data_IF_239381967122
#
_entry.id   IF_239381967122
#
_cell.length_a   1.000
_cell.length_b   1.000
_cell.length_c   1.000
_cell.angle_alpha   90.00
_cell.angle_beta   90.00
_cell.angle_gamma   90.00
#
_symmetry.space_group_name_H-M   'P 1'
#
loop_
_entity.id
_entity.type
_entity.pdbx_description
1 polymer ?
#
# COMPACT_ATOMS: atom_id res chain seq x y z
N UNK A 1 -9.08 1.87 14.42
CA UNK A 1 -10.16 1.62 13.41
C UNK A 1 -11.41 2.99 13.88
N UNK A 2 -12.22 3.08 14.84
CA UNK A 2 -12.93 3.78 15.47
C UNK A 2 -12.50 5.21 15.58
N UNK A 3 -11.45 5.64 16.05
CA UNK A 3 -11.05 6.86 16.10
C UNK A 3 -10.64 7.41 14.74
N UNK A 4 -10.08 6.85 13.75
CA UNK A 4 -9.71 7.33 12.67
C UNK A 4 -11.32 7.45 11.52
N UNK A 5 -11.27 8.63 10.35
CA UNK A 5 -12.04 8.39 9.45
C UNK A 5 -12.41 7.15 9.06
N UNK A 6 -13.34 7.46 8.35
CA UNK A 6 -14.29 6.31 7.88
C UNK A 6 -13.23 5.63 6.78
N UNK A 7 -13.51 4.27 6.61
CA UNK A 7 -12.44 3.35 5.68
C UNK A 7 -12.77 2.11 5.72
N UNK A 8 -12.94 1.64 4.95
CA UNK A 8 -12.88 -0.06 4.83
C UNK A 8 -11.29 -0.85 5.12
N UNK A 9 -11.15 -1.02 6.52
CA UNK A 9 -9.73 -1.47 6.89
C UNK A 9 -9.36 -3.47 6.75
N UNK A 10 -10.83 -3.62 6.10
CA UNK A 10 -10.98 -5.65 5.51
C UNK A 10 -10.38 -5.65 4.28
N UNK A 11 -10.45 -7.17 4.02
CA UNK A 11 -10.20 -7.26 2.72
C UNK A 11 -12.03 -8.03 2.38
N UNK A 12 -12.22 -7.65 1.06
CA UNK A 12 -13.48 -8.17 0.39
C UNK A 12 -13.14 -9.25 0.12
N UNK A 13 -12.08 -9.80 -0.49
CA UNK A 13 -12.23 -11.64 -0.69
C UNK A 13 -12.41 -12.58 0.67
N UNK A 14 -12.86 -13.21 1.05
CA UNK A 14 -12.94 -14.12 2.02
C UNK A 14 -11.76 -14.80 2.81
N UNK A 15 -10.82 -15.34 0.96
CA UNK A 15 -9.47 -15.62 1.59
C UNK A 15 -8.52 -15.02 2.69
N UNK A 16 -8.55 -13.73 2.27
CA UNK A 16 -7.58 -12.63 2.90
C UNK A 16 -8.29 -12.24 4.30
N UNK A 17 -9.42 -12.51 4.62
CA UNK A 17 -10.03 -12.23 5.57
C UNK A 17 -9.40 -13.02 7.02
N UNK A 18 -8.92 -12.37 7.96
CA UNK A 18 -7.89 -13.63 9.01
C UNK A 18 -8.77 -13.70 10.11
N UNK A 19 -9.27 -15.07 10.90
CA UNK A 19 -10.17 -15.27 11.70
C UNK A 19 -10.50 -14.28 12.92
N UNK A 20 -8.63 -13.75 13.13
CA UNK A 20 -8.79 -12.92 14.44
C UNK A 20 -8.42 -11.44 14.53
N UNK A 21 -8.88 -11.28 12.91
CA UNK A 21 -8.31 -9.93 12.71
C UNK A 21 -9.83 -9.14 12.47
N UNK A 22 -10.49 -8.42 12.47
CA UNK A 22 -11.39 -7.36 12.01
C UNK A 22 -10.70 -6.30 11.00
N UNK A 23 -9.76 -5.80 10.99
CA UNK A 23 -9.09 -5.08 10.37
C UNK A 23 -7.44 -4.94 10.09
N UNK A 24 -7.67 -6.07 9.11
CA UNK A 24 -5.99 -6.41 8.76
C UNK A 24 -5.32 -5.66 7.81
N UNK A 25 -6.21 -4.13 6.74
CA UNK A 25 -5.58 -3.92 6.20
C UNK A 25 -4.93 -2.97 6.47
N UNK A 26 -5.72 -2.16 8.35
CA UNK A 26 -5.14 -1.12 9.08
C UNK A 26 -4.09 -1.70 9.81
N UNK A 27 -3.80 -2.70 10.04
CA UNK A 27 -2.73 -3.54 10.62
C UNK A 27 -1.65 -3.71 10.09
N UNK A 28 -1.57 -4.25 9.14
CA UNK A 28 -0.64 -4.20 7.82
C UNK A 28 0.20 -2.50 7.45
N UNK A 29 -1.26 -1.75 7.52
CA UNK A 29 -0.60 -0.30 7.53
C UNK A 29 0.29 0.54 7.91
N UNK A 30 -0.47 -0.21 9.92
CA UNK A 30 0.88 0.67 11.05
C UNK A 30 1.94 0.09 10.85
N UNK A 31 1.90 -1.16 10.83
CA UNK A 31 3.46 -2.11 10.74
C UNK A 31 4.02 -0.99 9.59
N UNK A 32 3.58 -1.02 8.35
CA UNK A 32 4.41 -0.73 7.30
C UNK A 32 4.96 0.75 7.52
N UNK A 33 4.20 1.90 8.33
CA UNK A 33 4.37 3.06 8.41
C UNK A 33 5.13 3.03 9.78
N UNK A 34 5.44 2.33 10.45
CA UNK A 34 6.23 2.04 11.80
C UNK A 34 7.94 2.43 11.28
N UNK A 35 7.63 0.76 10.15
CA UNK A 35 8.93 0.62 9.32
C UNK A 35 9.80 1.78 8.32
N UNK A 36 8.49 2.42 7.88
CA UNK A 36 9.03 3.18 7.23
C UNK A 36 9.62 4.97 8.16
N UNK A 37 9.14 5.35 9.25
CA UNK A 37 9.25 6.07 10.34
C UNK A 37 10.61 5.79 10.42
N UNK A 38 10.93 4.24 11.04
CA UNK A 38 12.05 3.95 11.78
C UNK A 38 13.11 4.20 10.78
N UNK A 39 12.99 4.16 9.55
CA UNK A 39 13.96 4.05 8.60
C UNK A 39 14.24 5.59 8.03
N UNK A 40 13.40 6.44 8.20
CA UNK A 40 13.19 7.83 8.20
C UNK A 40 14.34 8.40 9.58
N UNK A 41 13.97 8.13 10.59
CA UNK A 41 14.81 8.35 11.70
C UNK A 41 13.66 9.09 12.70
N UNK A 42 12.41 9.39 12.34
CA UNK A 42 11.45 10.20 12.78
C UNK A 42 10.40 9.24 13.85
N UNK A 43 10.96 8.59 14.75
CA UNK A 43 10.41 7.61 15.74
C UNK A 43 10.35 8.82 17.16
N UNK A 44 9.79 9.35 17.66
CA UNK A 44 10.19 10.05 19.19
C UNK A 44 10.13 9.23 20.41
N UNK A 45 11.37 9.38 20.88
CA UNK A 45 12.09 8.85 22.14
C UNK A 45 11.59 9.92 23.55
N UNK A 46 11.28 9.71 24.20
CA UNK A 46 11.12 11.17 25.19
C UNK A 46 12.62 10.86 25.88
N UNK A 47 12.84 12.29 26.62
CA UNK A 47 14.39 12.36 27.19
C UNK A 47 14.72 11.37 28.44
N UNK A 48 14.01 10.82 29.24
CA UNK A 48 14.01 9.64 29.69
C UNK A 48 14.06 8.29 29.88
N UNK A 49 14.18 8.19 28.04
CA UNK A 49 13.63 7.00 27.28
C UNK A 49 12.78 5.79 28.14
N UNK A 50 11.81 6.67 28.68
CA UNK A 50 10.42 5.44 29.14
C UNK A 50 9.54 5.60 28.52
N UNK A 51 9.15 6.40 27.45
CA UNK A 51 8.18 6.37 26.22
C UNK A 51 8.61 6.38 24.98
N UNK A 52 7.52 6.45 23.87
CA UNK A 52 7.73 6.11 22.43
C UNK A 52 6.84 6.51 21.46
N UNK A 53 6.98 6.96 20.53
CA UNK A 53 5.69 7.68 19.80
C UNK A 53 6.00 7.60 18.48
N UNK A 54 4.76 7.72 17.93
CA UNK A 54 5.01 7.75 16.04
C UNK A 54 3.73 8.65 15.77
N UNK A 55 3.59 9.21 14.41
CA UNK A 55 2.86 9.68 13.98
C UNK A 55 2.15 8.25 12.95
N UNK A 56 0.77 8.33 12.69
CA UNK A 56 -0.09 7.09 12.21
C UNK A 56 -0.16 7.65 10.59
N UNK A 57 0.33 8.93 10.33
CA UNK A 57 -0.50 9.14 9.48
C UNK A 57 -2.46 9.02 9.39
N UNK A 58 -2.46 8.74 9.94
CA UNK A 58 -4.09 8.57 10.21
C UNK A 58 -4.21 9.48 10.83
N UNK A 59 -5.97 10.14 10.74
CA UNK A 59 -6.63 11.45 11.04
C UNK A 59 -7.76 10.97 11.67
N UNK A 60 -7.79 11.84 13.09
CA UNK A 60 -9.62 11.86 13.35
C UNK A 60 -10.77 11.84 12.93
N UNK A 61 -11.68 10.93 13.03
CA UNK A 61 -13.06 11.78 12.46
C UNK A 61 -13.55 13.16 12.43
N UNK A 62 -13.88 13.63 13.90
CA UNK A 62 -14.07 14.67 13.96
C UNK A 62 -13.49 15.82 14.09
N UNK A 63 -12.74 16.18 13.49
CA UNK A 63 -11.58 17.21 13.94
C UNK A 63 -10.31 17.15 13.09
N UNK A 64 -10.31 16.07 12.37
CA UNK A 64 -8.63 15.59 11.49
C UNK A 64 -7.50 15.86 12.21
N UNK A 65 -7.70 15.53 13.72
CA UNK A 65 -6.49 16.11 14.25
C UNK A 65 -5.58 14.51 14.00
N UNK A 66 -4.19 14.67 13.65
CA UNK A 66 -3.45 13.54 13.71
C UNK A 66 -3.27 12.58 14.71
N UNK A 67 -3.26 10.95 14.46
CA UNK A 67 -3.40 10.18 15.55
C UNK A 67 -2.06 9.35 15.44
N UNK A 68 -1.24 9.27 17.04
CA UNK A 68 -0.33 8.81 17.07
C UNK A 68 -0.83 7.44 17.91
N UNK A 69 0.44 7.00 17.52
CA UNK A 69 0.63 5.57 18.45
C UNK A 69 1.68 5.94 19.51
N UNK A 70 1.26 5.30 21.21
CA UNK A 70 2.49 5.42 22.14
C UNK A 70 2.64 4.37 22.76
N UNK A 71 3.68 4.30 23.00
CA UNK A 71 4.52 2.81 23.87
C UNK A 71 5.02 3.19 24.99
N UNK A 72 5.59 2.61 26.15
CA UNK A 72 6.51 3.03 27.18
C UNK A 72 7.11 1.66 27.11
N UNK A 73 8.16 2.06 27.56
CA UNK A 73 9.90 1.15 27.90
C UNK A 73 9.25 -0.52 28.43
N UNK A 74 9.59 -1.54 28.07
CA UNK A 74 9.47 -3.08 29.02
C UNK A 74 10.18 -2.62 29.95
N UNK A 75 9.47 -2.59 31.33
CA UNK A 75 10.74 -2.64 32.46
C UNK A 75 10.07 -3.72 33.46
N UNK A 76 8.90 -4.08 32.86
CA UNK A 76 8.19 -5.91 33.50
C UNK A 76 8.85 -7.05 33.33
N UNK A 77 9.33 -7.26 31.75
CA UNK A 77 10.53 -8.36 31.60
C UNK A 77 11.32 -8.06 30.92
N UNK A 78 12.78 -7.54 30.97
CA UNK A 78 13.79 -7.05 30.25
C UNK A 78 14.47 -8.32 29.71
N UNK A 79 14.98 -9.33 30.38
CA UNK A 79 15.35 -10.87 30.48
C UNK A 79 14.95 -11.93 29.78
N UNK A 80 13.15 -11.02 29.12
CA UNK A 80 12.38 -12.34 29.05
C UNK A 80 11.79 -11.72 27.02
N UNK A 81 12.29 -11.09 27.09
CA UNK A 81 11.65 -10.08 26.09
C UNK A 81 12.87 -9.14 25.16
N UNK A 82 13.19 -9.36 24.14
CA UNK A 82 14.09 -8.27 23.14
C UNK A 82 13.16 -7.32 23.13
N UNK A 83 11.82 -7.56 23.21
CA UNK A 83 11.16 -6.17 22.63
C UNK A 83 11.05 -4.51 23.81
N UNK A 84 11.81 -3.86 23.30
CA UNK A 84 12.14 -2.62 24.69
C UNK A 84 10.52 -1.72 24.80
N UNK A 85 10.01 -1.87 23.73
CA UNK A 85 8.60 -0.95 23.64
C UNK A 85 7.08 -1.66 23.58
N UNK A 86 6.49 -1.45 24.80
CA UNK A 86 5.32 -1.95 24.56
C UNK A 86 4.06 -1.43 24.34
N UNK A 87 3.22 -1.38 22.97
CA UNK A 87 1.88 -0.29 22.79
C UNK A 87 0.92 -0.28 23.95
N UNK A 88 0.38 0.54 23.84
CA UNK A 88 -0.10 1.01 25.05
C UNK A 88 -1.62 1.64 24.88
N UNK A 89 -1.04 2.47 23.74
CA UNK A 89 -2.63 3.32 23.04
C UNK A 89 -2.73 4.09 21.93
N UNK A 90 -3.49 4.75 21.14
CA UNK A 90 -3.36 5.66 20.33
C UNK A 90 -3.65 6.93 20.61
N UNK A 91 -3.18 7.73 20.49
CA UNK A 91 -3.10 9.43 21.24
C UNK A 91 -3.50 10.31 20.44
N UNK A 92 -4.13 11.55 20.63
CA UNK A 92 -4.27 13.02 19.73
C UNK A 92 -3.02 13.76 20.12
N UNK A 93 -2.76 14.82 19.09
CA UNK A 93 -1.72 15.66 19.79
C UNK A 93 -2.07 16.47 21.04
N UNK A 94 -3.13 16.19 21.38
CA UNK A 94 -2.84 17.62 23.09
C UNK A 94 -3.14 16.31 24.30
N UNK A 95 -3.26 14.80 23.64
CA UNK A 95 -3.29 14.27 25.17
C UNK A 95 -2.11 14.23 26.01
N UNK A 96 -1.99 13.78 26.98
CA UNK A 96 -1.34 13.86 28.25
C UNK A 96 0.09 13.50 27.73
N UNK A 97 -0.36 12.12 27.34
CA UNK A 97 1.00 11.20 27.34
C UNK A 97 1.92 11.75 26.10
N UNK A 98 1.77 12.84 25.29
CA UNK A 98 2.35 13.49 24.28
C UNK A 98 3.08 14.50 24.74
N UNK A 99 2.61 14.81 26.11
CA UNK A 99 3.42 16.14 26.64
C UNK A 99 5.37 15.73 26.75
N UNK A 100 5.22 14.87 27.25
CA UNK A 100 7.06 14.45 27.52
C UNK A 100 7.60 14.25 26.25
N UNK A 101 7.02 14.66 25.24
CA UNK A 101 7.70 14.98 23.77
C UNK A 101 8.01 16.13 23.23
N UNK A 102 9.46 16.90 23.16
CA UNK A 102 9.46 17.97 22.90
C UNK A 102 9.26 18.23 21.73
N UNK A 103 9.46 17.75 20.69
CA UNK A 103 8.76 17.89 19.56
C UNK A 103 7.74 16.72 19.42
N UNK A 104 6.91 16.70 18.56
CA UNK A 104 5.67 15.90 17.63
C UNK A 104 6.82 14.85 16.74
N UNK A 105 6.41 13.38 16.26
CA UNK A 105 7.08 12.82 15.50
C UNK A 105 6.24 13.37 13.95
N UNK A 106 6.61 13.53 12.92
CA UNK A 106 6.20 14.10 11.92
C UNK A 106 5.43 12.77 11.13
N UNK A 107 4.68 12.68 10.07
CA UNK A 107 4.07 11.67 8.75
C UNK A 107 5.43 10.67 8.08
N UNK A 108 5.07 9.63 7.60
CA UNK A 108 5.79 8.94 6.48
C UNK A 108 6.15 9.66 5.68
N UNK A 109 7.41 9.38 5.01
CA UNK A 109 7.44 10.47 3.76
C UNK A 109 7.66 9.40 2.64
N UNK A 110 6.97 9.26 2.21
CA UNK A 110 6.99 8.10 0.54
C UNK A 110 7.09 8.57 -0.53
N UNK A 111 7.09 9.95 -0.93
CA UNK A 111 7.48 10.41 -2.47
C UNK A 111 8.33 11.71 -2.61
N UNK A 112 9.39 11.40 -2.92
CA UNK A 112 10.73 12.10 -3.93
C UNK A 112 10.09 13.22 -4.65
N UNK A 113 9.24 12.91 -5.35
CA UNK A 113 8.87 13.56 -6.98
C UNK A 113 7.74 13.76 -7.47
N UNK A 114 6.33 14.59 -7.00
CA UNK A 114 5.12 14.34 -7.26
C UNK A 114 4.95 13.67 -8.76
N UNK A 115 5.72 13.89 -9.51
CA UNK A 115 5.60 13.75 -11.10
C UNK A 115 5.65 12.06 -11.36
N UNK A 116 6.49 11.16 -10.30
CA UNK A 116 6.02 9.66 -9.88
C UNK A 116 5.00 8.87 -9.85
N UNK A 117 3.82 10.14 -9.09
CA UNK A 117 2.95 9.29 -8.96
C UNK A 117 1.71 9.27 -9.87
N UNK A 118 2.02 10.14 -11.13
CA UNK A 118 1.20 10.53 -12.73
C UNK A 118 2.05 9.00 -13.91
N UNK A 119 1.04 8.36 -14.62
CA UNK A 119 1.44 7.71 -15.57
C UNK A 119 2.26 9.05 -16.63
N UNK A 120 3.54 8.80 -17.24
CA UNK A 120 3.72 9.69 -18.03
C UNK A 120 3.37 8.75 -19.17
N UNK A 121 2.37 9.18 -19.98
CA UNK A 121 1.83 8.50 -21.15
C UNK A 121 3.00 9.01 -22.77
N UNK A 122 4.10 9.76 -22.42
CA UNK A 122 5.31 9.63 -23.02
C UNK A 122 5.64 8.17 -23.26
N UNK A 123 5.33 7.56 -22.54
CA UNK A 123 6.55 6.03 -22.17
C UNK A 123 5.82 4.85 -22.46
N UNK A 124 4.84 4.78 -23.20
CA UNK A 124 3.85 3.91 -23.99
C UNK A 124 4.50 3.62 -25.13
N UNK A 125 4.00 2.37 -25.54
CA UNK A 125 3.22 1.44 -24.90
C UNK A 125 4.00 1.07 -23.77
N UNK A 126 3.64 0.05 -22.80
CA UNK A 126 4.06 -0.53 -21.58
C UNK A 126 4.77 -1.53 -22.19
N UNK A 127 6.08 -2.51 -21.74
CA UNK A 127 6.41 -2.96 -22.08
C UNK A 127 6.40 -4.54 -21.53
N UNK A 128 5.54 -5.36 -21.70
CA UNK A 128 5.21 -6.41 -20.76
C UNK A 128 6.15 -7.87 -21.51
N UNK A 129 6.79 -8.75 -20.62
CA UNK A 129 6.90 -10.00 -20.55
C UNK A 129 5.74 -10.81 -20.31
N UNK A 130 4.62 -11.34 -21.38
CA UNK A 130 4.20 -11.78 -21.74
C UNK A 130 3.86 -13.35 -20.67
N UNK A 131 5.35 -14.19 -21.18
CA UNK A 131 5.67 -15.53 -20.52
C UNK A 131 5.81 -15.42 -19.33
N UNK A 132 6.83 -14.26 -18.84
CA UNK A 132 6.70 -14.67 -17.19
C UNK A 132 5.91 -14.11 -16.76
N UNK A 133 5.12 -13.25 -17.09
CA UNK A 133 3.77 -12.40 -15.95
C UNK A 133 2.88 -14.05 -16.11
N UNK A 134 2.39 -14.70 -17.18
CA UNK A 134 1.38 -15.93 -17.18
C UNK A 134 1.93 -17.05 -16.49
N UNK A 135 3.55 -17.16 -16.39
CA UNK A 135 3.72 -18.84 -16.07
C UNK A 135 4.06 -18.56 -14.57
N UNK A 136 4.25 -17.27 -13.47
CA UNK A 136 4.59 -16.92 -12.75
C UNK A 136 3.13 -16.41 -11.78
N UNK A 137 2.18 -16.13 -12.53
CA UNK A 137 1.11 -15.66 -12.04
C UNK A 137 -0.32 -16.77 -12.01
N UNK A 138 0.02 -18.22 -13.08
CA UNK A 138 -1.01 -19.13 -13.29
C UNK A 138 -2.15 -18.91 -11.82
N UNK A 139 -1.73 -19.05 -10.34
CA UNK A 139 -2.35 -19.64 -9.49
C UNK A 139 -3.47 -17.94 -9.35
N UNK A 140 -2.94 -16.67 -9.62
CA UNK A 140 -3.53 -15.50 -9.37
C UNK A 140 -4.78 -15.48 -10.38
N UNK A 141 -4.45 -15.51 -11.29
CA UNK A 141 -5.30 -15.78 -12.40
C UNK A 141 -6.25 -17.06 -12.65
N UNK A 142 -6.46 -18.18 -11.92
CA UNK A 142 -7.58 -19.22 -11.81
C UNK A 142 -8.20 -18.97 -10.62
N UNK A 143 -7.71 -18.04 -9.71
CA UNK A 143 -8.52 -17.21 -8.60
C UNK A 143 -9.38 -16.45 -9.02
N UNK A 144 -9.13 -15.65 -10.09
CA UNK A 144 -10.18 -14.55 -10.19
C UNK A 144 -11.31 -15.33 -12.28
N UNK A 145 -10.69 -16.69 -11.81
CA UNK A 145 -11.84 -17.56 -12.88
C UNK A 145 -11.28 -17.49 -14.46
N UNK A 146 -10.02 -17.04 -14.26
CA UNK A 146 -9.20 -17.04 -15.62
C UNK A 146 -8.12 -17.94 -15.96
N UNK A 147 -8.52 -19.17 -16.03
CA UNK A 147 -8.86 -20.75 -16.51
C UNK A 147 -8.00 -21.50 -17.64
N UNK A 148 -7.77 -19.89 -18.57
CA UNK A 148 -7.76 -19.97 -20.32
C UNK A 148 -6.41 -21.14 -20.35
N UNK A 149 -6.63 -21.62 -21.32
CA UNK A 149 -4.72 -22.22 -21.59
C UNK A 149 -4.03 -21.25 -22.21
N UNK A 150 -2.60 -21.25 -22.13
CA UNK A 150 -1.50 -20.38 -22.27
C UNK A 150 -2.08 -19.41 -23.30
N UNK A 151 -2.10 -19.97 -24.54
CA UNK A 151 -2.64 -19.35 -26.07
C UNK A 151 -3.21 -18.14 -25.51
N UNK A 152 -4.70 -18.78 -25.10
CA UNK A 152 -5.61 -17.72 -25.18
C UNK A 152 -5.55 -16.51 -24.21
N UNK A 153 -5.31 -16.96 -23.33
CA UNK A 153 -4.46 -16.18 -21.98
C UNK A 153 -3.47 -14.67 -22.68
N UNK A 154 -2.40 -15.27 -23.16
CA UNK A 154 -1.67 -14.76 -23.83
C UNK A 154 -2.33 -13.40 -24.55
N UNK A 155 -3.53 -13.74 -25.84
CA UNK A 155 -4.06 -12.62 -26.53
C UNK A 155 -5.07 -11.91 -25.84
N UNK A 156 -5.55 -12.45 -24.56
CA UNK A 156 -6.76 -11.66 -23.74
C UNK A 156 -5.79 -10.99 -22.79
N UNK A 157 -4.63 -10.70 -22.15
CA UNK A 157 -3.58 -9.99 -21.04
C UNK A 157 -3.17 -9.09 -22.32
N UNK A 158 -2.65 -9.38 -23.40
CA UNK A 158 -2.42 -8.90 -24.40
C UNK A 158 -3.38 -7.09 -24.86
N UNK A 159 -4.52 -7.86 -25.25
CA UNK A 159 -5.80 -7.01 -25.32
C UNK A 159 -6.09 -6.07 -24.10
N UNK A 160 -6.04 -6.92 -22.77
CA UNK A 160 -6.37 -5.89 -21.93
C UNK A 160 -4.91 -4.90 -21.91
N UNK A 161 -4.00 -5.45 -21.03
CA UNK A 161 -3.34 -4.28 -21.43
C UNK A 161 -3.35 -3.18 -22.41
N UNK A 162 -3.46 -3.39 -23.60
CA UNK A 162 -4.15 -1.95 -24.37
C UNK A 162 -4.85 -1.50 -23.81
N UNK A 163 -5.87 -1.90 -23.92
CA UNK A 163 -7.65 -1.07 -23.60
C UNK A 163 -6.77 -0.39 -22.20
N UNK A 164 -5.94 -0.76 -21.43
CA UNK A 164 -5.71 -0.26 -20.13
C UNK A 164 -4.75 1.34 -20.34
N UNK A 165 -4.10 1.16 -21.48
CA UNK A 165 -3.51 2.01 -21.95
C UNK A 165 -4.60 3.07 -22.11
N UNK A 166 -4.93 3.03 -23.11
CA UNK A 166 -6.20 3.72 -23.48
C UNK A 166 -7.15 4.80 -22.46
N UNK A 167 -7.74 3.48 -21.47
CA UNK A 167 -8.14 4.48 -20.42
C UNK A 167 -6.47 5.48 -19.57
N UNK A 168 -5.78 5.20 -19.58
CA UNK A 168 -5.31 5.70 -19.10
C UNK A 168 -4.29 7.12 -19.79
N UNK A 169 -4.30 7.46 -20.86
CA UNK A 169 -4.19 8.37 -21.82
C UNK A 169 -5.30 9.31 -21.66
N UNK A 170 -6.52 9.20 -21.27
CA UNK A 170 -7.68 9.82 -21.13
C UNK A 170 -7.67 10.32 -19.92
N UNK A 171 -7.66 9.42 -18.70
CA UNK A 171 -7.79 9.47 -17.35
C UNK A 171 -6.36 9.10 -16.68
N UNK A 172 -5.64 9.95 -16.35
CA UNK A 172 -4.80 10.25 -15.37
C UNK A 172 -4.39 9.10 -14.18
N UNK A 173 -5.49 9.74 -13.47
CA UNK A 173 -6.42 9.04 -12.19
C UNK A 173 -6.34 7.77 -12.02
N UNK A 174 -6.21 7.11 -13.38
CA UNK A 174 -6.38 5.28 -13.61
C UNK A 174 -5.21 5.14 -13.01
N UNK A 175 -4.26 5.15 -12.79
CA UNK A 175 -3.03 4.42 -12.69
C UNK A 175 -3.41 5.26 -10.84
N UNK A 176 -2.77 4.37 -10.08
CA UNK A 176 -2.60 4.34 -8.25
C UNK A 176 -1.03 3.86 -7.75
N UNK A 177 -0.38 5.28 -7.27
CA UNK A 177 0.89 4.52 -7.04
C UNK A 177 0.60 3.56 -5.83
N UNK A 178 1.45 2.74 -5.92
CA UNK A 178 2.62 1.78 -4.94
C UNK A 178 3.82 2.15 -4.14
N UNK A 179 4.27 2.08 -3.27
CA UNK A 179 5.56 2.00 -2.13
C UNK A 179 5.61 0.74 -2.96
N UNK A 180 7.15 0.47 -3.00
CA UNK A 180 7.88 -0.78 -3.19
C UNK A 180 9.11 -1.09 -2.27
N UNK A 181 9.81 -1.55 -2.23
CA UNK A 181 11.32 -2.01 -1.64
C UNK A 181 11.51 -3.48 -1.83
N UNK A 182 12.33 -2.77 -2.82
CA UNK A 182 13.27 -4.20 -3.61
C UNK A 182 13.69 -4.81 -2.22
N UNK A 183 13.73 -5.95 -1.61
CA UNK A 183 13.73 -6.55 -0.92
C UNK A 183 15.84 -7.08 -0.67
N UNK A 184 16.46 -7.17 -1.85
CA UNK A 184 17.23 -7.91 -2.08
C UNK A 184 19.03 -6.65 -2.12
N UNK A 185 18.14 -5.41 -2.97
CA UNK A 185 19.05 -3.75 -2.14
C UNK A 185 18.41 -3.10 -2.37
N UNK A 186 17.55 -3.68 -1.21
CA UNK A 186 16.75 -2.49 -0.49
C UNK A 186 16.95 -0.73 -0.70
N UNK A 187 16.09 -1.19 -2.00
CA UNK A 187 15.87 -0.03 -2.70
C UNK A 187 14.42 0.28 -2.43
N UNK A 188 14.05 1.60 -2.34
CA UNK A 188 12.53 2.02 -2.73
C UNK A 188 12.31 2.91 -3.87
N UNK A 189 11.28 2.73 -4.80
CA UNK A 189 10.33 3.11 -5.44
C UNK A 189 9.09 3.65 -5.32
N UNK A 190 8.78 3.97 -6.22
CA UNK A 190 6.96 4.19 -6.39
C UNK A 190 7.43 3.67 -8.08
N UNK A 191 5.86 2.14 -7.84
CA UNK A 191 5.16 1.62 -9.05
C UNK A 191 3.60 2.03 -9.30
N UNK A 192 3.42 2.22 -10.39
CA UNK A 192 2.04 2.42 -10.80
C UNK A 192 1.30 1.26 -10.89
N UNK A 193 0.22 1.10 -10.48
CA UNK A 193 -1.09 -0.12 -10.20
C UNK A 193 -2.41 0.44 -11.41
N UNK A 194 -2.59 -0.16 -12.86
CA UNK A 194 -3.28 -0.06 -13.41
C UNK A 194 -4.45 -1.22 -13.70
N UNK A 195 -5.33 -1.09 -13.86
CA UNK A 195 -6.14 -1.97 -13.61
C UNK A 195 -6.12 -2.82 -15.27
N UNK A 196 -6.80 -4.45 -14.78
CA UNK A 196 -6.28 -5.16 -15.52
C UNK A 196 -7.88 -5.82 -15.80
N UNK A 197 -8.27 -5.63 -17.18
CA UNK A 197 -9.91 -6.40 -17.04
C UNK A 197 -10.18 -6.94 -18.30
N UNK A 198 -9.64 -8.49 -18.07
CA UNK A 198 -9.81 -9.86 -19.10
C UNK A 198 -11.02 -10.24 -19.29
N UNK A 199 -11.70 -10.48 -18.06
CA UNK A 199 -13.54 -10.79 -18.33
C UNK A 199 -14.02 -10.19 -19.04
N UNK A 200 -14.35 -9.13 -17.91
CA UNK A 200 -15.20 -7.71 -18.47
C UNK A 200 -14.63 -6.51 -18.69
N UNK A 201 -14.83 -5.68 -20.16
CA UNK A 201 -14.20 -4.58 -20.41
C UNK A 201 -13.95 -3.46 -18.87
N UNK A 202 -15.51 -3.35 -18.06
CA UNK A 202 -15.42 -2.50 -17.47
C UNK A 202 -15.06 -2.84 -15.76
N UNK A 203 -14.79 -4.19 -15.64
CA UNK A 203 -14.51 -4.58 -14.06
C UNK A 203 -12.67 -5.19 -14.27
N UNK A 204 -12.60 -4.70 -13.21
CA UNK A 204 -10.40 -5.07 -13.32
C UNK A 204 -11.04 -6.78 -12.25
N UNK A 205 -10.48 -7.28 -13.16
CA UNK A 205 -9.83 -8.68 -12.41
C UNK A 205 -8.40 -8.78 -11.65
N UNK A 206 -7.55 -8.32 -11.90
CA UNK A 206 -6.35 -7.73 -11.19
C UNK A 206 -5.56 -6.34 -11.48
N UNK A 207 -4.27 -6.16 -11.06
CA UNK A 207 -3.55 -4.97 -11.18
C UNK A 207 -2.15 -5.24 -11.61
N UNK A 208 -2.70 -4.83 -12.83
CA UNK A 208 -0.84 -4.65 -13.53
C UNK A 208 0.00 -3.56 -12.64
N UNK A 209 0.99 -4.00 -12.51
CA UNK A 209 2.23 -3.21 -11.69
C UNK A 209 3.44 -3.16 -13.12
N UNK A 210 3.35 -1.27 -13.08
CA UNK A 210 4.62 -0.85 -13.61
C UNK A 210 5.21 -0.23 -13.26
N UNK A 211 6.41 -0.57 -13.54
CA UNK A 211 7.59 0.20 -13.27
C UNK A 211 8.07 1.55 -14.34
N UNK A 212 8.51 2.67 -14.09
CA UNK A 212 9.44 3.56 -14.60
C UNK A 212 11.05 3.12 -15.00
N UNK A 213 10.83 2.70 -16.46
CA UNK A 213 12.67 2.47 -16.86
C UNK A 213 12.79 3.73 -17.70
N UNK A 214 14.21 4.43 -18.13
CA UNK A 214 14.59 5.23 -18.47
C UNK A 214 13.84 5.64 -20.33
N UNK A 215 13.08 5.01 -20.57
CA UNK A 215 12.77 5.05 -22.22
C UNK A 215 11.23 4.20 -22.32
N UNK A 216 10.58 3.50 -20.92
CA UNK A 216 9.13 2.70 -21.11
C UNK A 216 8.77 2.40 -19.60
N UNK A 217 7.78 2.27 -19.60
CA UNK A 217 7.01 1.65 -18.44
C UNK A 217 7.24 -0.21 -19.02
N UNK A 218 7.71 -0.59 -17.74
CA UNK A 218 7.77 -2.12 -18.12
C UNK A 218 6.59 -2.32 -16.70
N UNK A 219 5.83 -3.81 -17.48
CA UNK A 219 5.18 -4.70 -16.86
C UNK A 219 6.03 -5.77 -15.47
N UNK A 220 6.04 -5.79 -14.61
CA UNK A 220 6.85 -6.53 -13.56
C UNK A 220 5.87 -7.81 -13.26
N UNK A 221 4.79 -7.39 -12.74
CA UNK A 221 3.50 -8.42 -12.36
C UNK A 221 2.43 -8.16 -12.16
N UNK A 222 1.50 -8.96 -11.57
CA UNK A 222 -0.15 -8.84 -11.48
C UNK A 222 -0.21 -8.75 -9.97
N UNK A 223 -1.17 -8.25 -9.50
CA UNK A 223 -1.72 -8.21 -8.06
C UNK A 223 -3.54 -8.49 -7.68
N UNK A 224 -3.74 -9.30 -6.79
CA UNK A 224 -4.64 -9.36 -6.57
C UNK A 224 -5.12 -7.88 -6.22
N UNK A 225 -6.58 -7.34 -5.98
CA UNK A 225 -6.61 -6.36 -6.57
C UNK A 225 -6.93 -5.76 -4.51
N UNK A 226 -7.20 -6.46 -3.89
CA UNK A 226 -7.29 -6.45 -2.47
C UNK A 226 -5.52 -6.42 -1.92
N UNK A 227 -4.46 -7.00 -2.39
CA UNK A 227 -3.37 -6.54 -2.18
C UNK A 227 -2.57 -5.38 -2.77
N UNK A 228 -3.34 -5.14 -4.37
CA UNK A 228 -2.95 -3.64 -4.95
C UNK A 228 -3.78 -2.41 -4.17
N UNK A 229 -4.90 -2.32 -3.41
CA UNK A 229 -5.57 -1.66 -2.08
C UNK A 229 -4.58 -1.51 -1.10
N UNK A 230 -4.35 -2.82 -0.58
CA UNK A 230 -3.14 -2.46 0.73
C UNK A 230 -1.54 -2.36 0.56
N UNK A 231 -1.32 -2.21 -0.71
CA UNK A 231 -0.19 -1.33 -0.90
C UNK A 231 -0.30 0.01 -1.59
N UNK A 232 -1.31 0.39 -1.80
CA UNK A 232 -1.33 1.92 -2.52
C UNK A 232 -1.89 2.77 -1.07
N UNK A 233 -2.63 2.11 -0.32
CA UNK A 233 -3.41 2.84 1.08
C UNK A 233 -1.88 3.44 1.86
N UNK A 234 -0.77 2.94 1.61
CA UNK A 234 0.66 3.22 2.39
C UNK A 234 0.74 4.57 1.84
N UNK A 235 0.51 5.24 0.81
CA UNK A 235 0.91 6.39 0.11
C UNK A 235 -1.00 7.03 0.38
N UNK A 236 -1.44 6.94 -0.37
CA UNK A 236 -2.82 7.49 -0.60
C UNK A 236 -4.24 6.31 0.19
N UNK A 237 -5.01 7.11 0.12
CA UNK A 237 -6.51 6.37 0.36
C UNK A 237 -6.45 6.47 -1.11
N UNK A 238 -6.95 5.10 -2.19
CA UNK A 238 -6.96 4.92 -3.21
C UNK A 238 -8.44 4.82 -3.80
N UNK A 239 -8.64 6.66 -4.08
CA UNK A 239 -9.89 6.75 -5.13
C UNK A 239 -10.08 6.46 -6.45
N UNK A 240 -9.41 5.76 -6.97
CA UNK A 240 -9.90 5.30 -8.63
C UNK A 240 -10.86 4.17 -8.30
N UNK A 241 -12.02 4.44 -9.47
CA UNK A 241 -13.46 3.91 -9.11
C UNK A 241 -13.00 2.14 -8.86
N UNK A 242 -11.67 1.70 -9.98
CA UNK A 242 -11.46 0.44 -10.33
C UNK A 242 -11.05 -0.52 -8.86
N UNK A 243 -10.63 0.22 -8.00
CA UNK A 243 -10.05 -0.70 -6.78
C UNK A 243 -10.54 -0.23 -5.65
N UNK A 244 -11.63 1.34 -5.75
CA UNK A 244 -12.68 1.66 -4.15
C UNK A 244 -14.14 0.98 -5.09
N UNK A 245 -14.45 0.29 -6.14
CA UNK A 245 -16.09 -0.14 -5.84
C UNK A 245 -16.17 -1.64 -5.96
N UNK A 246 -15.23 -2.00 -5.59
CA UNK A 246 -14.70 -3.40 -5.17
C UNK A 246 -15.47 -3.93 -4.05
#
# INVERSE_FOLDING_TARGET
ASMAKEENWNFKSFEYKKSDSEVPILQNYIFFTYDRLKAEKKIAISPDDGSMCFNTGLQTKDYEEDIYAYFLANERFPNESNQKWFFVKFCKQYDSELRIFTTLPEVAEYIENASDLILDKKLLPIRINLKHIIEENKEKFSKVGICDDTYVLQQRLENAVKNTEQRVKRNYKVAIPQFFTDRDTNISKIQLLLPLCINNRNIADLALVVEKDQNAYVAKTILPLDWAYMNSRRIVRPDADWISQV
#
